data_IF_116833638191
#
_entry.id   IF_116833638191
#
_cell.length_a   1.000
_cell.length_b   1.000
_cell.length_c   1.000
_cell.angle_alpha   90.00
_cell.angle_beta   90.00
_cell.angle_gamma   90.00
#
_symmetry.space_group_name_H-M   'P 1'
#
loop_
_entity.id
_entity.type
_entity.pdbx_description
1 polymer ?
#
# COMPACT_ATOMS: atom_id res chain seq x y z
N UNK A 1 -17.66 23.64 12.05
CA UNK A 1 -17.68 23.12 13.42
C UNK A 1 -16.97 22.23 13.84
N UNK A 2 -15.87 21.57 14.71
CA UNK A 2 -15.24 21.50 14.73
C UNK A 2 -16.04 19.98 15.64
N UNK A 3 -15.78 18.73 15.18
CA UNK A 3 -16.49 17.62 15.50
C UNK A 3 -16.30 17.39 16.60
N UNK A 4 -16.71 16.71 17.94
CA UNK A 4 -16.51 16.88 19.83
C UNK A 4 -17.38 15.57 20.31
N UNK A 5 -16.28 14.55 19.46
CA UNK A 5 -16.83 13.30 20.20
C UNK A 5 -17.35 13.20 21.68
N UNK A 6 -16.66 13.93 22.62
CA UNK A 6 -16.71 13.63 24.05
C UNK A 6 -15.65 12.58 24.41
N UNK A 7 -14.64 12.17 23.48
CA UNK A 7 -13.59 10.93 23.89
C UNK A 7 -12.63 11.64 24.54
N UNK A 8 -11.80 11.24 25.51
CA UNK A 8 -10.43 11.85 25.37
C UNK A 8 -9.71 12.04 24.20
N UNK A 9 -8.58 13.00 24.44
CA UNK A 9 -7.88 13.87 23.19
C UNK A 9 -6.51 12.55 23.12
N UNK A 10 -6.70 11.92 21.49
CA UNK A 10 -5.62 10.91 21.09
C UNK A 10 -4.89 11.73 20.62
N UNK A 11 -3.43 11.35 20.28
CA UNK A 11 -2.14 11.73 19.30
C UNK A 11 -1.75 10.48 18.58
N UNK A 12 -2.12 10.22 17.14
CA UNK A 12 -1.25 9.65 16.72
C UNK A 12 0.22 9.24 16.97
N UNK A 13 1.19 8.17 16.95
CA UNK A 13 2.21 8.26 17.19
C UNK A 13 2.67 8.17 15.85
N UNK A 14 2.23 7.76 14.63
CA UNK A 14 2.98 7.75 12.92
C UNK A 14 1.62 8.04 12.41
N UNK A 15 2.23 8.39 11.31
CA UNK A 15 0.89 8.79 10.42
C UNK A 15 1.79 8.43 8.56
N UNK A 16 0.91 6.90 8.00
CA UNK A 16 1.72 6.96 6.96
C UNK A 16 0.50 7.47 5.72
N UNK A 17 1.43 7.38 4.89
CA UNK A 17 0.16 7.62 3.10
C UNK A 17 0.50 6.56 2.60
N UNK A 18 -0.28 5.89 1.86
CA UNK A 18 -0.47 4.89 1.12
C UNK A 18 -0.46 5.47 -0.18
N UNK A 19 -0.09 4.78 -1.74
CA UNK A 19 -0.30 5.10 -2.91
C UNK A 19 -1.42 4.58 -3.30
N UNK A 20 -2.56 5.80 -3.46
CA UNK A 20 -3.43 5.50 -4.31
C UNK A 20 -3.63 5.32 -5.62
N UNK A 21 -4.07 6.74 -6.70
CA UNK A 21 -3.69 6.91 -7.80
C UNK A 21 -2.54 7.36 -8.30
N UNK A 22 -2.37 8.80 -7.14
CA UNK A 22 -0.78 9.21 -7.45
C UNK A 22 0.25 9.18 -6.74
N UNK A 23 1.42 8.61 -7.57
CA UNK A 23 2.69 8.44 -7.31
C UNK A 23 2.92 8.70 -5.81
N UNK A 24 3.95 7.99 -5.35
CA UNK A 24 4.57 8.92 -3.98
C UNK A 24 5.69 8.54 -4.08
N UNK A 25 6.53 9.41 -3.47
CA UNK A 25 8.15 8.84 -3.21
C UNK A 25 7.87 8.36 -1.89
N UNK A 26 8.37 6.71 -2.30
CA UNK A 26 8.36 5.86 -1.26
C UNK A 26 9.61 6.14 -0.19
N UNK A 27 8.86 6.02 1.10
CA UNK A 27 10.26 5.94 2.09
C UNK A 27 10.02 4.61 3.41
N UNK A 28 8.62 4.18 2.85
CA UNK A 28 8.72 2.65 3.07
C UNK A 28 8.14 1.66 2.53
N UNK A 29 8.63 0.68 2.60
CA UNK A 29 8.24 -0.59 1.62
C UNK A 29 7.84 -2.20 2.25
N UNK A 30 6.91 -2.53 2.20
CA UNK A 30 5.88 -3.36 2.98
C UNK A 30 6.04 -4.52 2.23
N UNK A 31 6.66 -5.50 2.28
CA UNK A 31 6.58 -6.93 1.59
C UNK A 31 4.74 -7.84 1.95
N UNK A 32 4.38 -7.74 1.20
CA UNK A 32 2.96 -7.99 0.99
C UNK A 32 2.84 -9.41 0.14
N UNK A 33 3.83 -10.38 -0.47
CA UNK A 33 3.94 -11.15 -0.96
C UNK A 33 3.22 -12.45 -0.37
N UNK A 34 3.03 -12.63 0.67
CA UNK A 34 2.01 -13.48 1.49
C UNK A 34 0.74 -13.26 1.63
N UNK A 35 0.03 -12.11 1.78
CA UNK A 35 -1.05 -11.43 1.61
C UNK A 35 -1.56 -10.91 0.19
N UNK A 36 -1.18 -11.03 -1.01
CA UNK A 36 -1.07 -10.34 -2.14
C UNK A 36 -2.63 -10.90 -2.76
N UNK A 37 -3.09 -12.36 -2.28
CA UNK A 37 -3.89 -12.65 -2.92
C UNK A 37 -5.33 -12.53 -1.80
N UNK A 38 -4.98 -12.38 -0.71
CA UNK A 38 -5.97 -12.09 0.24
C UNK A 38 -6.19 -10.29 -0.05
N UNK A 39 -5.45 -9.64 -0.08
CA UNK A 39 -5.45 -8.54 -0.57
C UNK A 39 -6.28 -7.70 -1.83
N UNK A 40 -5.84 -8.59 -2.98
CA UNK A 40 -6.67 -8.83 -4.13
C UNK A 40 -8.67 -9.23 -3.68
N UNK A 41 -8.55 -10.41 -2.77
CA UNK A 41 -9.99 -10.59 -2.76
C UNK A 41 -11.30 -9.57 -1.87
N UNK A 42 -9.76 -8.99 -1.16
CA UNK A 42 -10.84 -7.90 -0.14
C UNK A 42 -11.53 -6.51 -1.24
N UNK A 43 -10.53 -6.31 -1.98
CA UNK A 43 -11.09 -5.25 -2.84
C UNK A 43 -11.99 -6.15 -3.64
N UNK A 44 -11.74 -6.84 -4.38
CA UNK A 44 -12.96 -7.47 -5.59
C UNK A 44 -14.33 -7.49 -4.83
N UNK A 45 -14.26 -7.53 -3.03
CA UNK A 45 -15.50 -7.47 -2.42
C UNK A 45 -16.07 -6.61 -3.05
N UNK A 46 -15.71 -5.57 -3.71
CA UNK A 46 -16.57 -4.27 -4.11
C UNK A 46 -16.95 -4.16 -5.21
N UNK A 47 -17.83 -5.27 -5.74
CA UNK A 47 -18.29 -5.69 -7.24
C UNK A 47 -18.61 -4.58 -8.07
N UNK A 48 -19.31 -3.81 -7.39
CA UNK A 48 -19.84 -2.64 -8.43
C UNK A 48 -18.84 -1.72 -8.84
N UNK A 49 -17.53 -1.39 -8.18
CA UNK A 49 -15.92 -0.74 -8.30
C UNK A 49 -15.52 -1.40 -9.27
N UNK A 50 -15.49 -1.98 -9.36
CA UNK A 50 -14.38 -2.96 -10.41
C UNK A 50 -15.38 -3.74 -12.05
N UNK A 51 -14.47 -4.18 -12.79
CA UNK A 51 -15.11 -4.19 -14.08
C UNK A 51 -15.72 -5.44 -14.07
N UNK A 52 -17.14 -5.68 -14.79
CA UNK A 52 -18.22 -6.30 -15.13
C UNK A 52 -18.67 -6.04 -16.52
N UNK A 53 -18.57 -7.11 -16.92
CA UNK A 53 -18.85 -7.01 -18.42
C UNK A 53 -20.75 -6.77 -18.77
N UNK A 54 -21.34 -7.25 -17.53
CA UNK A 54 -23.13 -6.92 -17.86
C UNK A 54 -23.23 -5.56 -17.76
N UNK A 55 -22.36 -4.81 -16.74
CA UNK A 55 -22.34 -3.57 -16.31
C UNK A 55 -23.07 -2.30 -17.14
N UNK A 56 -24.00 -1.72 -17.01
CA UNK A 56 -23.89 -0.58 -17.73
C UNK A 56 -24.18 0.98 -17.25
N UNK A 57 -23.25 0.59 -16.51
CA UNK A 57 -22.68 2.12 -15.45
C UNK A 57 -21.60 3.00 -16.08
N UNK A 58 -21.38 4.11 -16.46
CA UNK A 58 -20.15 4.74 -16.81
C UNK A 58 -18.63 3.96 -16.20
N UNK A 59 -17.92 3.73 -17.33
CA UNK A 59 -16.66 3.32 -16.87
C UNK A 59 -15.98 4.32 -16.08
N UNK A 60 -15.07 3.73 -14.88
CA UNK A 60 -14.62 4.03 -14.27
C UNK A 60 -13.09 3.92 -14.32
N UNK A 61 -11.91 4.48 -14.05
CA UNK A 61 -10.16 4.01 -14.31
C UNK A 61 -10.37 2.29 -13.60
N UNK A 62 -11.41 2.57 -12.60
CA UNK A 62 -11.09 0.89 -11.51
C UNK A 62 -12.00 -0.06 -12.12
N UNK A 63 -12.47 0.28 -13.19
CA UNK A 63 -13.93 -0.82 -13.56
C UNK A 63 -13.20 -0.94 -15.34
N UNK A 64 -12.47 -0.65 -15.36
CA UNK A 64 -11.24 -0.83 -16.66
C UNK A 64 -10.52 -2.58 -16.62
N UNK A 65 -11.12 -3.85 -17.29
CA UNK A 65 -10.21 -4.58 -17.26
C UNK A 65 -8.85 -4.75 -17.37
N UNK A 66 -8.36 -4.26 -17.21
CA UNK A 66 -6.73 -3.94 -17.34
C UNK A 66 -6.28 -3.28 -15.82
N UNK A 67 -6.87 -3.00 -14.97
CA UNK A 67 -6.97 -2.23 -13.72
C UNK A 67 -6.07 -3.47 -12.83
N UNK A 68 -6.44 -4.72 -13.22
CA UNK A 68 -5.94 -5.66 -11.81
C UNK A 68 -4.49 -6.09 -12.28
N UNK A 69 -3.84 -5.59 -13.69
CA UNK A 69 -2.44 -6.13 -13.73
C UNK A 69 -1.93 -5.22 -13.75
N UNK A 70 -2.41 -3.40 -14.07
CA UNK A 70 -1.43 -2.75 -13.57
C UNK A 70 -1.64 -2.44 -11.97
N UNK A 71 -2.35 -2.84 -11.40
CA UNK A 71 -2.26 -2.70 -9.49
C UNK A 71 -1.66 -3.87 -9.41
N UNK A 72 -1.50 -4.70 -9.55
CA UNK A 72 -0.42 -6.45 -9.53
C UNK A 72 0.97 -5.94 -10.14
N UNK A 73 1.16 -4.93 -11.50
CA UNK A 73 2.48 -4.75 -11.65
C UNK A 73 2.59 -3.68 -10.65
N UNK A 74 2.19 -2.78 -10.34
CA UNK A 74 2.43 -1.53 -9.47
C UNK A 74 3.19 -2.78 -7.99
N UNK A 75 2.89 -3.94 -7.54
CA UNK A 75 3.18 -4.07 -6.15
C UNK A 75 4.66 -4.70 -6.59
N UNK A 76 4.55 -5.29 -8.10
CA UNK A 76 5.71 -6.10 -8.08
C UNK A 76 6.93 -5.02 -8.44
N UNK A 77 6.61 -4.05 -8.90
CA UNK A 77 7.66 -2.71 -9.12
C UNK A 77 8.39 -2.71 -7.60
N UNK A 78 7.44 -1.74 -6.80
CA UNK A 78 7.65 -2.20 -5.68
C UNK A 78 8.71 -3.37 -4.98
N UNK A 79 8.14 -4.23 -5.03
CA UNK A 79 8.75 -5.47 -4.67
C UNK A 79 9.99 -5.73 -5.27
N UNK A 80 10.21 -6.20 -6.12
CA UNK A 80 11.78 -5.20 -6.95
C UNK A 80 12.59 -5.08 -6.30
N UNK A 81 12.52 -3.38 -5.73
CA UNK A 81 13.50 -2.89 -5.02
C UNK A 81 13.89 -3.36 -3.67
N UNK A 82 13.02 -4.28 -2.62
CA UNK A 82 13.37 -4.85 -1.65
C UNK A 82 13.74 -6.40 -1.81
N UNK A 83 13.50 -6.68 -3.17
CA UNK A 83 14.04 -8.41 -3.58
C UNK A 83 12.79 -9.34 -2.88
N UNK A 84 11.34 -8.89 -3.33
CA UNK A 84 10.45 -9.87 -2.92
C UNK A 84 9.45 -9.71 -4.00
N UNK A 85 8.16 -10.40 -4.09
CA UNK A 85 7.82 -10.85 -5.30
C UNK A 85 6.39 -9.34 -5.46
N UNK A 86 6.23 -9.00 -4.18
CA UNK A 86 5.23 -7.59 -4.28
C UNK A 86 5.56 -6.98 -2.77
N UNK A 87 5.20 -5.49 -3.01
CA UNK A 87 5.07 -4.77 -2.28
C UNK A 87 4.68 -3.65 -1.71
N UNK A 88 4.06 -2.99 -0.80
CA UNK A 88 3.60 -2.07 -1.00
C UNK A 88 3.96 -0.99 -0.62
N UNK A 89 4.38 0.36 -1.15
CA UNK A 89 4.85 1.92 -0.93
C UNK A 89 3.96 2.54 0.11
N UNK A 90 4.41 3.12 1.34
CA UNK A 90 4.14 4.28 2.25
C UNK A 90 4.71 5.76 1.88
N UNK A 91 4.43 6.73 2.46
CA UNK A 91 5.51 7.78 2.37
C UNK A 91 4.66 8.03 4.64
N UNK A 92 5.92 8.45 5.01
CA UNK A 92 6.23 8.64 6.34
C UNK A 92 6.28 10.04 6.51
N UNK A 93 4.82 10.63 7.17
CA UNK A 93 5.44 11.78 7.74
C UNK A 93 6.50 11.96 9.14
N UNK A 94 7.34 12.50 8.49
CA UNK A 94 8.18 13.30 9.05
C UNK A 94 9.73 12.29 9.51
N UNK A 95 10.67 12.48 10.16
CA UNK A 95 11.38 11.75 10.35
C UNK A 95 11.30 10.66 11.02
N UNK A 96 12.01 9.19 10.72
CA UNK A 96 11.95 7.91 11.66
C UNK A 96 12.84 8.45 12.78
N UNK A 97 12.58 8.50 14.42
CA UNK A 97 13.61 8.29 15.13
C UNK A 97 13.94 6.65 15.34
N UNK A 98 15.51 6.69 15.55
CA UNK A 98 15.94 5.87 15.97
C UNK A 98 17.22 6.43 16.92
N UNK A 99 17.41 5.09 18.28
CA UNK A 99 18.66 5.12 18.64
C UNK A 99 20.22 4.42 18.34
N UNK A 100 19.51 3.57 17.33
CA UNK A 100 20.44 2.95 16.78
C UNK A 100 20.28 2.52 15.76
N UNK A 101 20.97 3.15 14.22
CA UNK A 101 20.71 2.80 13.12
C UNK A 101 21.14 1.85 12.44
N UNK A 102 22.08 1.09 12.93
CA UNK A 102 22.05 -0.40 12.76
C UNK A 102 21.34 -1.40 12.67
N UNK A 103 20.99 -1.74 14.06
CA UNK A 103 19.35 -2.02 14.32
C UNK A 103 18.13 -2.08 13.89
N UNK A 104 18.18 -0.71 13.54
CA UNK A 104 17.24 -0.16 12.08
C UNK A 104 16.68 -0.94 10.92
N UNK A 105 18.17 -1.16 10.82
CA UNK A 105 18.19 -1.86 9.11
C UNK A 105 18.78 -3.90 9.18
N UNK A 106 18.52 -4.23 10.37
CA UNK A 106 18.61 -5.52 10.61
C UNK A 106 17.54 -6.21 10.32
N UNK A 107 17.73 -7.56 9.27
CA UNK A 107 17.36 -8.17 8.58
C UNK A 107 16.48 -7.53 7.29
N UNK A 108 17.12 -6.12 6.93
CA UNK A 108 16.59 -5.81 6.12
C UNK A 108 18.03 -5.88 4.52
N UNK A 109 18.10 -7.29 3.87
CA UNK A 109 19.38 -6.95 2.90
C UNK A 109 18.55 -6.95 1.73
N UNK A 110 19.03 -5.65 0.79
CA UNK A 110 18.34 -5.85 -0.67
C UNK A 110 18.50 -6.95 -1.15
N UNK A 111 19.33 -7.97 -0.98
CA UNK A 111 19.47 -9.31 -0.69
C UNK A 111 19.36 -10.50 -0.15
N UNK A 112 18.34 -10.56 0.38
CA UNK A 112 18.39 -11.87 1.51
C UNK A 112 19.62 -12.71 1.39
N UNK A 113 20.30 -12.93 2.13
CA UNK A 113 21.83 -14.17 2.06
C UNK A 113 21.47 -14.84 0.56
N UNK A 114 22.18 -14.14 -0.25
CA UNK A 114 22.91 -15.29 -1.65
C UNK A 114 24.50 -14.77 -1.09
#
# INVERSE_FOLDING_TARGET
>A
ARWNPGLPPWRPSRTLYYMSHTPIDAQLLVDISEVMTEKEAAARCYRSQFHDAASREPQTFISRPDFWDWWKGRASWWGHFIGVRHAEAYFVDGPVPTRDPVALFDGFGKYRNT
#
